data_IF_198838407529
#
_entry.id   IF_198838407529
#
_cell.length_a   1.000
_cell.length_b   1.000
_cell.length_c   1.000
_cell.angle_alpha   90.00
_cell.angle_beta   90.00
_cell.angle_gamma   90.00
#
_symmetry.space_group_name_H-M   'P 1'
#
loop_
_entity.id
_entity.type
_entity.pdbx_description
1 polymer ?
#
# COMPACT_ATOMS: atom_id res chain seq x y z
N UNK A 1 -14.19 52.51 12.53
CA UNK A 1 -12.71 52.14 13.75
C UNK A 1 -13.50 51.01 14.35
N UNK A 2 -13.16 49.74 14.31
CA UNK A 2 -13.55 49.03 15.38
C UNK A 2 -12.84 49.16 16.28
N UNK A 3 -13.57 49.35 17.78
CA UNK A 3 -13.43 49.35 19.28
C UNK A 3 -11.98 48.38 19.34
N UNK A 4 -10.99 49.08 19.99
CA UNK A 4 -9.80 48.35 20.58
C UNK A 4 -10.46 47.06 21.10
N UNK A 5 -11.68 46.48 21.50
CA UNK A 5 -12.00 45.60 22.82
C UNK A 5 -12.68 44.78 21.67
N UNK A 6 -13.48 45.46 20.56
CA UNK A 6 -13.77 43.61 19.51
C UNK A 6 -12.51 43.06 18.91
N UNK A 7 -11.69 43.82 18.59
CA UNK A 7 -9.90 43.55 18.13
C UNK A 7 -9.60 42.24 18.58
N UNK A 8 -9.72 42.65 20.24
CA UNK A 8 -8.95 41.57 21.39
C UNK A 8 -9.67 40.57 21.60
N UNK A 9 -11.53 40.44 21.26
CA UNK A 9 -11.80 39.59 21.60
C UNK A 9 -12.37 38.59 20.17
N UNK A 10 -11.63 39.33 18.83
CA UNK A 10 -12.08 38.54 17.62
C UNK A 10 -10.81 37.78 17.61
N UNK A 11 -9.26 38.23 17.74
CA UNK A 11 -7.91 37.52 17.86
C UNK A 11 -8.16 36.24 19.13
N UNK A 12 -8.89 36.45 20.27
CA UNK A 12 -9.05 35.21 21.03
C UNK A 12 -9.87 33.97 20.75
N UNK A 13 -10.87 34.57 19.84
CA UNK A 13 -11.56 34.11 18.99
C UNK A 13 -11.26 33.08 17.67
N UNK A 14 -10.05 33.49 17.21
CA UNK A 14 -9.37 33.19 16.31
C UNK A 14 -8.38 31.98 16.91
N UNK A 15 -8.10 32.44 17.92
CA UNK A 15 -6.78 31.56 19.07
C UNK A 15 -7.68 30.02 19.39
N UNK A 16 -8.84 30.62 20.16
CA UNK A 16 -9.81 28.81 20.31
C UNK A 16 -10.31 28.35 19.16
N UNK A 17 -10.68 28.60 18.21
CA UNK A 17 -11.00 28.40 16.95
C UNK A 17 -9.88 27.23 16.65
N UNK A 18 -8.45 28.24 16.43
CA UNK A 18 -6.95 27.64 16.44
C UNK A 18 -6.98 26.14 17.16
N UNK A 19 -7.12 26.42 18.47
CA UNK A 19 -6.99 25.33 19.80
C UNK A 19 -8.13 24.29 19.32
N UNK A 20 -9.48 24.68 19.11
CA UNK A 20 -10.07 23.36 18.95
C UNK A 20 -9.78 22.76 17.63
N UNK A 21 -9.16 22.80 16.56
CA UNK A 21 -8.88 22.22 15.31
C UNK A 21 -7.44 21.81 15.63
N UNK A 22 -7.02 22.21 16.73
CA UNK A 22 -5.48 21.37 16.66
C UNK A 22 -6.29 19.85 17.79
N UNK A 23 -7.17 20.08 18.70
CA UNK A 23 -7.28 18.98 19.67
C UNK A 23 -8.26 17.93 18.39
N UNK A 24 -8.70 18.41 17.54
CA UNK A 24 -9.58 17.40 16.84
C UNK A 24 -8.28 17.04 16.09
N UNK A 25 -7.77 17.41 15.46
CA UNK A 25 -6.19 16.98 14.84
C UNK A 25 -5.11 15.60 15.75
N UNK A 26 -5.23 16.23 17.17
CA UNK A 26 -4.51 15.23 17.92
C UNK A 26 -5.88 13.91 18.20
N UNK A 27 -6.74 14.53 18.71
CA UNK A 27 -7.83 13.25 18.76
C UNK A 27 -7.44 12.20 17.30
N UNK A 28 -7.83 12.76 16.36
CA UNK A 28 -7.43 11.50 15.32
C UNK A 28 -6.52 10.86 15.35
N UNK A 29 -5.34 11.44 15.59
CA UNK A 29 -4.01 10.57 15.43
C UNK A 29 -3.97 9.99 16.45
N UNK A 30 -4.52 10.09 17.76
CA UNK A 30 -4.71 9.11 18.99
C UNK A 30 -5.80 8.28 18.90
N UNK A 31 -6.85 8.65 18.34
CA UNK A 31 -7.52 7.47 17.82
C UNK A 31 -6.78 6.61 16.84
N UNK A 32 -6.35 6.94 16.41
CA UNK A 32 -5.34 5.95 14.88
C UNK A 32 -6.05 5.98 13.76
N UNK A 33 -4.74 6.36 12.90
CA UNK A 33 -5.02 6.37 11.40
C UNK A 33 -5.18 4.87 11.29
N UNK A 34 -6.38 4.63 10.34
CA UNK A 34 -6.30 3.06 9.84
C UNK A 34 -4.67 2.46 9.94
N UNK A 35 -3.99 1.78 10.51
CA UNK A 35 -2.64 2.12 10.55
C UNK A 35 -2.57 1.12 8.98
N UNK A 36 -2.36 1.36 7.93
CA UNK A 36 -2.24 0.78 6.50
C UNK A 36 -1.20 -0.01 6.45
N UNK A 37 -1.90 -1.65 6.77
CA UNK A 37 -1.55 -2.80 6.92
C UNK A 37 -0.85 -2.93 6.02
N UNK A 38 0.52 -2.56 5.74
CA UNK A 38 1.43 -3.08 4.96
C UNK A 38 0.88 -4.79 4.22
N UNK A 39 0.05 -4.36 2.96
CA UNK A 39 -0.31 -5.24 2.41
C UNK A 39 0.62 -6.49 2.04
N UNK A 40 1.33 -7.22 2.99
CA UNK A 40 2.51 -8.30 1.87
C UNK A 40 1.65 -9.09 1.88
N UNK A 41 2.16 -9.12 0.34
CA UNK A 41 2.49 -10.31 -0.37
C UNK A 41 2.57 -11.56 0.20
N UNK A 42 1.41 -12.82 0.46
CA UNK A 42 2.17 -13.70 0.71
C UNK A 42 2.94 -14.11 -0.10
N UNK A 43 4.63 -14.82 0.87
CA UNK A 43 5.37 -15.54 0.45
C UNK A 43 5.20 -16.80 -0.55
N UNK A 44 6.12 -16.97 -1.75
CA UNK A 44 6.23 -17.54 -2.86
C UNK A 44 6.16 -18.84 -2.79
N UNK A 45 5.32 -19.88 -2.56
CA UNK A 45 5.34 -21.38 -2.45
C UNK A 45 5.33 -22.51 -3.64
N UNK A 46 5.27 -21.84 -4.72
CA UNK A 46 5.37 -22.23 -5.87
C UNK A 46 7.17 -23.12 -5.99
N UNK A 47 7.56 -24.00 -6.48
CA UNK A 47 8.54 -24.14 -6.44
C UNK A 47 9.38 -24.11 -7.67
N UNK A 48 8.77 -23.89 -8.57
CA UNK A 48 9.11 -23.57 -10.03
C UNK A 48 9.45 -22.04 -9.98
N UNK A 49 8.83 -21.12 -9.44
CA UNK A 49 9.10 -19.63 -9.27
C UNK A 49 10.20 -19.06 -8.11
N UNK A 50 10.63 -20.06 -7.56
CA UNK A 50 12.01 -20.31 -6.48
C UNK A 50 12.88 -20.27 -7.55
N UNK A 51 13.20 -20.79 -8.62
CA UNK A 51 14.46 -21.37 -9.38
C UNK A 51 14.48 -20.38 -10.24
N UNK A 52 16.23 -20.09 -10.41
CA UNK A 52 16.76 -18.70 -11.57
C UNK A 52 16.05 -19.00 -13.00
N UNK A 53 15.81 -18.59 -13.50
CA UNK A 53 15.87 -18.28 -14.92
C UNK A 53 16.58 -18.70 -15.51
N UNK A 54 18.05 -19.06 -15.24
CA UNK A 54 18.64 -20.24 -15.83
C UNK A 54 18.39 -21.51 -15.83
N UNK A 55 18.09 -21.83 -14.11
CA UNK A 55 18.21 -23.27 -13.93
C UNK A 55 16.29 -23.78 -14.74
N UNK A 56 15.36 -22.46 -14.36
CA UNK A 56 14.31 -23.25 -15.49
C UNK A 56 14.91 -23.05 -16.34
N UNK A 57 15.27 -22.53 -17.15
CA UNK A 57 15.70 -23.22 -19.19
C UNK A 57 16.74 -24.16 -19.25
N UNK A 58 17.68 -24.45 -18.57
CA UNK A 58 17.91 -25.71 -18.15
C UNK A 58 17.44 -26.99 -17.86
N UNK A 59 16.32 -26.92 -17.16
CA UNK A 59 14.96 -27.76 -16.77
C UNK A 59 14.21 -28.05 -18.30
N UNK A 60 13.88 -27.23 -19.18
CA UNK A 60 12.80 -26.87 -19.63
C UNK A 60 13.60 -27.74 -21.01
N UNK A 61 14.78 -27.22 -20.96
CA UNK A 61 15.61 -28.18 -22.34
C UNK A 61 15.91 -29.13 -22.03
N UNK A 62 16.24 -29.76 -21.03
CA UNK A 62 16.07 -31.03 -20.32
C UNK A 62 14.85 -32.06 -20.58
N UNK A 63 13.99 -31.01 -20.77
CA UNK A 63 12.22 -31.88 -20.99
C UNK A 63 11.84 -32.39 -19.37
N UNK A 64 12.66 -32.02 -18.82
CA UNK A 64 12.09 -32.06 -17.26
C UNK A 64 10.90 -31.11 -16.71
N UNK A 65 10.84 -30.32 -16.94
CA UNK A 65 9.16 -28.85 -16.86
C UNK A 65 8.75 -28.64 -17.82
N UNK A 66 7.67 -28.43 -17.98
CA UNK A 66 6.56 -28.33 -19.30
C UNK A 66 6.91 -26.42 -19.91
N UNK A 67 7.01 -25.75 -20.83
CA UNK A 67 6.72 -24.38 -20.60
C UNK A 67 5.39 -23.87 -20.14
N UNK A 68 4.56 -24.59 -20.42
CA UNK A 68 3.11 -24.07 -19.90
C UNK A 68 2.87 -24.30 -18.81
N UNK A 69 3.59 -25.10 -18.05
CA UNK A 69 3.57 -24.90 -16.45
C UNK A 69 4.51 -23.77 -15.36
N UNK A 70 5.02 -23.80 -16.40
CA UNK A 70 6.31 -22.28 -15.88
C UNK A 70 5.17 -20.99 -15.78
N UNK A 71 4.92 -20.77 -17.27
CA UNK A 71 4.05 -19.87 -17.13
C UNK A 71 2.40 -19.67 -16.40
N UNK A 72 1.65 -20.97 -16.72
CA UNK A 72 0.86 -21.31 -15.34
C UNK A 72 0.43 -20.97 -13.77
N UNK A 73 2.09 -21.25 -13.78
CA UNK A 73 2.70 -20.48 -12.38
C UNK A 73 2.60 -19.04 -12.02
N UNK A 74 3.36 -18.68 -13.19
CA UNK A 74 3.33 -17.02 -13.53
C UNK A 74 1.92 -16.44 -12.92
N UNK A 75 1.40 -16.86 -14.40
CA UNK A 75 -0.22 -16.57 -14.13
C UNK A 75 -0.69 -16.68 -12.93
N UNK A 76 -0.88 -17.76 -12.11
CA UNK A 76 -1.18 -17.94 -10.62
C UNK A 76 -1.02 -16.70 -9.96
N UNK A 77 0.64 -16.65 -9.40
CA UNK A 77 1.06 -15.76 -8.64
C UNK A 77 0.74 -14.20 -9.36
N UNK A 78 0.54 -14.10 -10.52
CA UNK A 78 -0.12 -12.86 -11.15
C UNK A 78 -1.41 -12.47 -10.40
N UNK A 79 -2.38 -13.44 -10.52
CA UNK A 79 -3.82 -13.29 -10.08
C UNK A 79 -3.80 -12.81 -8.29
N UNK A 80 -3.12 -13.79 -7.63
CA UNK A 80 -3.01 -13.39 -6.30
C UNK A 80 -2.42 -11.85 -6.02
N UNK A 81 -1.45 -11.72 -6.42
CA UNK A 81 -0.07 -10.28 -6.15
C UNK A 81 -0.60 -9.00 -7.02
N UNK A 82 -1.05 -8.74 -8.21
CA UNK A 82 -1.70 -8.07 -9.09
C UNK A 82 -2.44 -6.94 -8.35
N UNK A 83 -3.94 -7.45 -7.74
CA UNK A 83 -4.71 -6.83 -6.50
C UNK A 83 -4.31 -5.72 -5.88
N UNK A 84 -2.92 -5.80 -5.34
CA UNK A 84 -1.93 -5.44 -4.33
C UNK A 84 -1.08 -4.47 -4.63
N UNK A 85 -0.42 -4.82 -5.76
CA UNK A 85 0.71 -4.11 -6.27
C UNK A 85 0.65 -3.25 -8.04
N UNK A 86 -0.71 -3.41 -8.49
CA UNK A 86 -1.21 -3.27 -9.46
C UNK A 86 -0.05 -3.07 -10.71
N UNK A 87 0.79 -4.40 -10.71
CA UNK A 87 2.18 -4.62 -11.53
C UNK A 87 1.68 -4.87 -13.53
N UNK A 88 0.76 -5.26 -13.00
CA UNK A 88 0.24 -5.79 -14.94
C UNK A 88 -1.13 -4.82 -14.88
N UNK A 89 -1.23 -3.94 -15.96
CA UNK A 89 -2.30 -3.29 -16.41
C UNK A 89 -2.99 -4.14 -17.79
N UNK A 90 -3.85 -3.89 -18.25
CA UNK A 90 -4.66 -4.53 -19.32
C UNK A 90 -5.21 -3.39 -19.91
N UNK A 91 -5.07 -3.15 -21.06
CA UNK A 91 -5.62 -1.97 -21.82
C UNK A 91 -6.46 -2.21 -22.64
#
# INVERSE_FOLDING_TARGET
MAPLFTVRIQLLLLQAVGFLIGLVGQAVRAFGSPRFSSRTTRPVTEPLLLLSGVQLAKLIRQRKVKCIDVVQAYINRIKDVNSMINGIVMY
#
